data_IF_417224742068
#
_entry.id   IF_417224742068
#
_cell.length_a   1.000
_cell.length_b   1.000
_cell.length_c   1.000
_cell.angle_alpha   90.00
_cell.angle_beta   90.00
_cell.angle_gamma   90.00
#
_symmetry.space_group_name_H-M   'P 1'
#
loop_
_entity.id
_entity.type
_entity.pdbx_description
1 polymer ?
#
# COMPACT_ATOMS: atom_id res chain seq x y z
N UNK A 1 49.27 15.50 35.70
CA UNK A 1 48.99 14.06 35.46
C UNK A 1 47.73 14.10 34.38
N UNK A 2 47.44 14.90 33.99
CA UNK A 2 47.52 14.38 32.03
C UNK A 2 47.56 13.27 31.69
N UNK A 3 46.39 13.28 30.44
CA UNK A 3 46.19 12.10 29.63
C UNK A 3 45.44 11.00 30.40
N UNK A 4 43.74 10.20 29.77
CA UNK A 4 43.21 10.82 28.49
C UNK A 4 41.83 10.53 27.84
N UNK A 5 41.24 11.04 27.75
CA UNK A 5 39.99 11.10 26.70
C UNK A 5 40.68 9.65 25.72
N UNK A 6 39.50 8.82 25.25
CA UNK A 6 39.55 7.51 24.17
C UNK A 6 38.22 8.14 23.43
N UNK A 7 37.56 8.92 23.43
CA UNK A 7 37.17 9.39 22.22
C UNK A 7 37.31 8.66 20.69
N UNK A 8 37.01 7.57 20.10
CA UNK A 8 37.03 7.15 18.74
C UNK A 8 36.53 6.96 18.07
N UNK A 9 36.64 8.48 17.66
CA UNK A 9 35.33 8.74 16.11
C UNK A 9 35.84 7.67 14.88
N UNK A 10 34.66 6.93 14.64
CA UNK A 10 34.38 6.12 13.74
C UNK A 10 33.70 6.35 12.41
N UNK A 11 34.56 7.60 11.63
CA UNK A 11 34.18 8.07 10.66
C UNK A 11 34.05 6.62 9.52
N UNK A 12 32.68 6.71 9.12
CA UNK A 12 32.48 5.52 8.16
C UNK A 12 32.87 6.79 6.87
N UNK A 13 33.63 5.89 5.87
CA UNK A 13 34.21 6.34 4.96
C UNK A 13 33.03 6.33 3.20
N UNK A 14 32.49 7.86 3.28
CA UNK A 14 31.46 7.95 1.97
C UNK A 14 31.38 6.82 1.32
N UNK A 15 30.43 6.70 0.10
CA UNK A 15 29.98 5.65 -0.49
C UNK A 15 31.20 5.69 -1.56
N UNK A 16 32.50 5.71 -2.47
CA UNK A 16 32.75 6.26 -3.65
C UNK A 16 31.68 5.87 -4.70
N UNK A 17 31.53 6.81 -5.71
CA UNK A 17 30.54 6.65 -6.88
C UNK A 17 31.15 5.68 -7.96
N UNK A 18 30.18 5.41 -8.65
CA UNK A 18 30.23 4.14 -9.66
C UNK A 18 31.15 4.65 -10.53
N UNK A 19 32.56 4.17 -10.84
CA UNK A 19 33.77 4.20 -11.50
C UNK A 19 33.05 3.47 -12.87
N UNK A 20 32.34 3.94 -14.30
CA UNK A 20 31.98 3.76 -15.43
C UNK A 20 33.38 3.25 -16.24
N UNK A 21 33.16 1.76 -15.96
CA UNK A 21 33.97 0.43 -16.42
C UNK A 21 34.11 0.75 -17.79
N UNK A 22 35.64 1.51 -18.66
CA UNK A 22 35.64 1.16 -19.72
C UNK A 22 35.80 -0.12 -20.44
N UNK A 23 35.26 -0.46 -21.31
CA UNK A 23 35.47 -2.21 -22.01
C UNK A 23 37.00 -2.18 -22.25
N UNK A 24 37.65 -3.41 -21.85
CA UNK A 24 39.09 -3.98 -22.11
C UNK A 24 38.94 -4.86 -22.86
N UNK A 25 39.60 -4.85 -24.54
CA UNK A 25 39.11 -5.56 -25.24
C UNK A 25 40.54 -6.17 -25.42
N UNK A 26 40.08 -7.58 -24.72
CA UNK A 26 41.37 -8.62 -24.61
C UNK A 26 41.27 -9.39 -25.86
N UNK A 27 42.14 -9.34 -26.73
CA UNK A 27 42.89 -9.89 -28.03
C UNK A 27 43.44 -11.54 -27.25
N UNK A 28 42.80 -12.31 -27.57
CA UNK A 28 43.23 -13.61 -27.05
C UNK A 28 43.92 -14.23 -28.43
N UNK A 29 44.63 -15.12 -28.98
CA UNK A 29 45.11 -16.16 -29.64
C UNK A 29 44.62 -17.61 -29.42
N UNK A 30 44.19 -18.51 -30.54
CA UNK A 30 44.94 -19.04 -30.76
C UNK A 30 44.10 -20.83 -29.68
N UNK A 31 43.13 -21.40 -30.94
CA UNK A 31 43.86 -22.64 -31.23
C UNK A 31 42.35 -23.56 -30.99
N UNK A 32 42.33 -24.37 -32.26
CA UNK A 32 41.53 -26.08 -32.09
C UNK A 32 40.30 -25.90 -32.27
N UNK A 33 39.34 -26.08 -33.86
CA UNK A 33 38.65 -26.33 -34.70
C UNK A 33 37.74 -27.69 -34.07
N UNK A 34 36.43 -27.53 -33.83
CA UNK A 34 36.19 -28.59 -33.99
C UNK A 34 34.78 -28.11 -34.81
N UNK A 35 34.04 -28.71 -36.11
CA UNK A 35 33.29 -27.91 -37.13
C UNK A 35 31.87 -28.64 -37.05
N UNK A 36 31.09 -27.72 -36.87
CA UNK A 36 29.59 -27.63 -37.17
C UNK A 36 28.61 -26.63 -37.53
N UNK A 37 28.74 -26.35 -38.44
CA UNK A 37 27.54 -26.17 -38.86
C UNK A 37 26.26 -25.15 -38.56
N UNK A 38 25.94 -24.16 -38.38
CA UNK A 38 24.63 -23.78 -38.87
C UNK A 38 24.18 -22.83 -39.96
N UNK A 39 23.44 -22.55 -40.48
CA UNK A 39 23.20 -22.08 -41.56
C UNK A 39 22.97 -20.54 -41.37
N UNK A 40 23.26 -20.21 -42.08
CA UNK A 40 23.74 -18.45 -42.21
C UNK A 40 22.30 -18.05 -42.62
N UNK A 41 21.12 -17.74 -41.21
CA UNK A 41 20.06 -16.75 -42.01
C UNK A 41 20.21 -15.35 -41.68
N UNK A 42 20.57 -14.97 -42.93
CA UNK A 42 20.46 -13.35 -43.06
C UNK A 42 19.10 -12.37 -42.62
N UNK A 43 19.79 -11.80 -41.42
CA UNK A 43 18.56 -10.91 -41.06
C UNK A 43 19.21 -9.25 -41.63
N UNK A 44 18.42 -9.47 -42.73
CA UNK A 44 17.96 -7.48 -43.08
C UNK A 44 17.24 -7.44 -42.50
N UNK A 45 17.32 -6.26 -41.88
CA UNK A 45 16.55 -5.48 -40.92
C UNK A 45 15.36 -4.68 -41.75
N UNK A 46 14.06 -4.94 -40.80
CA UNK A 46 13.00 -4.56 -41.42
C UNK A 46 12.75 -3.15 -41.45
N UNK A 47 12.62 -3.37 -43.01
CA UNK A 47 12.21 -1.67 -43.43
C UNK A 47 10.59 -0.91 -42.68
N UNK A 48 11.23 -0.02 -42.00
CA UNK A 48 9.72 0.86 -41.33
C UNK A 48 9.01 1.60 -42.08
N UNK A 49 8.47 0.75 -42.97
CA UNK A 49 7.87 1.42 -43.62
C UNK A 49 5.94 1.57 -42.87
N UNK A 50 6.26 2.18 -42.46
CA UNK A 50 5.10 2.64 -41.25
C UNK A 50 4.57 4.02 -41.97
N UNK A 51 3.40 4.29 -42.53
CA UNK A 51 2.64 5.46 -43.04
C UNK A 51 2.63 6.80 -42.24
N UNK A 52 3.09 7.58 -42.65
CA UNK A 52 3.12 8.64 -41.96
C UNK A 52 1.52 8.99 -41.30
N UNK A 53 1.47 9.20 -40.00
CA UNK A 53 0.54 9.60 -39.30
C UNK A 53 -0.53 10.62 -40.00
N UNK A 54 -1.89 10.44 -40.20
CA UNK A 54 -2.53 11.78 -40.91
C UNK A 54 -2.01 13.09 -40.00
N UNK A 55 -2.03 14.33 -41.34
CA UNK A 55 -2.52 15.74 -39.81
C UNK A 55 -3.19 16.06 -39.23
N UNK A 56 -2.82 15.81 -37.84
CA UNK A 56 -3.36 16.75 -36.46
C UNK A 56 -4.20 17.57 -37.45
N UNK A 57 -5.17 17.48 -37.16
CA UNK A 57 -6.61 18.50 -37.57
C UNK A 57 -6.59 19.38 -36.14
N UNK A 58 -6.45 20.74 -35.99
CA UNK A 58 -6.60 21.01 -34.22
C UNK A 58 -8.10 20.81 -34.14
N UNK A 59 -9.12 20.07 -33.34
CA UNK A 59 -10.20 20.21 -32.64
C UNK A 59 -10.44 21.47 -32.03
N UNK A 60 -11.43 22.22 -32.68
CA UNK A 60 -11.70 23.34 -32.38
C UNK A 60 -12.45 23.15 -30.88
N UNK A 61 -12.22 24.79 -29.97
CA UNK A 61 -12.71 24.52 -28.66
C UNK A 61 -13.66 24.93 -28.83
N UNK A 62 -14.96 23.80 -28.79
CA UNK A 62 -16.41 24.04 -28.04
C UNK A 62 -16.40 24.94 -26.65
N UNK A 63 -17.26 26.32 -27.36
CA UNK A 63 -18.10 26.35 -26.46
C UNK A 63 -17.94 26.69 -25.20
N UNK A 64 -17.48 27.23 -24.32
CA UNK A 64 -17.62 27.93 -22.71
C UNK A 64 -18.99 28.47 -22.72
N UNK A 65 -20.11 27.60 -22.05
CA UNK A 65 -21.30 28.51 -21.86
C UNK A 65 -21.04 28.79 -20.70
N UNK A 66 -20.94 30.36 -20.28
CA UNK A 66 -20.95 30.99 -18.97
C UNK A 66 -22.21 30.80 -18.47
N UNK A 67 -22.23 30.50 -16.96
CA UNK A 67 -23.09 30.32 -16.17
C UNK A 67 -22.93 31.62 -15.90
N UNK A 68 -24.48 32.58 -15.44
CA UNK A 68 -24.11 34.35 -15.21
C UNK A 68 -24.12 34.17 -13.43
N UNK A 69 -23.07 34.51 -13.26
CA UNK A 69 -22.69 34.85 -11.37
C UNK A 69 -23.92 36.22 -11.39
N UNK A 70 -25.08 35.75 -10.20
CA UNK A 70 -25.19 37.27 -9.54
C UNK A 70 -24.56 38.28 -8.91
N UNK A 71 -24.56 38.84 -9.48
CA UNK A 71 -23.88 40.37 -9.54
C UNK A 71 -24.41 41.13 -8.14
N UNK A 72 -23.62 41.50 -7.00
CA UNK A 72 -24.12 42.97 -6.19
C UNK A 72 -24.38 42.60 -4.54
N UNK A 73 -24.23 43.39 -3.97
CA UNK A 73 -23.63 45.06 -4.18
C UNK A 73 -22.62 44.99 -3.23
N UNK A 74 -21.62 46.74 -3.51
CA UNK A 74 -20.50 46.80 -2.78
C UNK A 74 -21.12 47.95 -1.60
N UNK A 75 -19.91 48.04 -0.54
CA UNK A 75 -19.25 48.96 -0.12
C UNK A 75 -20.20 49.48 1.49
N UNK A 76 -19.52 50.27 2.34
CA UNK A 76 -19.69 50.01 3.44
C UNK A 76 -20.27 51.54 4.11
N UNK A 77 -21.61 51.91 4.28
CA UNK A 77 -22.18 52.71 4.97
C UNK A 77 -21.77 53.55 6.51
N UNK A 78 -21.20 54.28 6.77
CA UNK A 78 -20.77 55.28 8.33
C UNK A 78 -21.88 55.95 9.13
N UNK A 79 -21.52 55.02 10.52
CA UNK A 79 -22.40 55.86 11.31
C UNK A 79 -23.87 55.96 11.43
N UNK A 80 -24.20 55.05 11.89
CA UNK A 80 -25.52 55.41 12.76
C UNK A 80 -25.87 55.08 14.18
N UNK A 81 -26.45 55.84 14.83
CA UNK A 81 -26.58 55.65 16.65
C UNK A 81 -26.62 54.30 16.95
N UNK A 82 -25.90 53.97 18.18
CA UNK A 82 -25.98 52.72 19.19
C UNK A 82 -27.70 52.98 19.47
N UNK A 83 -28.46 51.96 19.28
CA UNK A 83 -29.59 51.55 19.66
C UNK A 83 -29.15 51.62 20.92
N UNK A 84 -29.98 51.80 21.67
CA UNK A 84 -30.18 51.33 23.28
C UNK A 84 -30.30 49.46 23.41
N UNK A 85 -29.75 49.13 23.79
CA UNK A 85 -29.53 47.45 24.00
C UNK A 85 -30.96 47.56 25.11
N UNK A 86 -31.66 46.77 24.41
CA UNK A 86 -32.87 46.09 25.32
C UNK A 86 -32.45 45.36 25.98
N UNK A 87 -32.69 45.76 27.89
CA UNK A 87 -31.81 44.64 29.11
C UNK A 87 -32.74 43.62 28.89
N UNK A 88 -33.77 43.29 28.34
CA UNK A 88 -34.69 42.06 28.70
C UNK A 88 -35.00 41.44 28.32
N UNK A 89 -33.73 40.38 27.69
CA UNK A 89 -33.66 39.17 27.10
C UNK A 89 -32.07 38.83 28.26
N UNK A 90 -32.09 38.70 29.07
CA UNK A 90 -31.20 38.29 29.84
C UNK A 90 -31.95 37.32 31.15
N UNK A 91 -32.21 36.19 29.81
CA UNK A 91 -32.94 34.89 30.96
C UNK A 91 -32.26 33.43 30.27
N UNK A 92 -31.10 33.87 31.03
CA UNK A 92 -29.80 32.66 30.93
C UNK A 92 -29.11 32.64 31.49
N UNK A 93 -29.53 33.36 32.59
CA UNK A 93 -28.65 32.52 34.56
C UNK A 93 -29.04 31.87 34.90
N UNK A 94 -28.88 30.70 34.56
CA UNK A 94 -29.70 29.57 34.68
C UNK A 94 -28.13 28.92 35.02
N UNK A 95 -28.31 28.51 36.63
CA UNK A 95 -27.03 28.43 37.76
C UNK A 95 -26.44 26.83 36.70
N UNK A 96 -25.36 27.07 36.50
CA UNK A 96 -24.78 25.55 36.34
C UNK A 96 -24.62 24.40 36.80
N UNK A 97 -24.95 24.32 38.08
CA UNK A 97 -24.79 23.41 38.97
C UNK A 97 -25.69 22.23 39.38
N UNK A 98 -27.09 22.59 38.31
CA UNK A 98 -28.01 21.33 38.54
C UNK A 98 -27.99 20.52 37.34
N UNK A 99 -26.80 20.33 36.63
CA UNK A 99 -27.08 19.27 35.79
C UNK A 99 -26.69 17.60 36.33
N UNK A 100 -28.17 17.40 36.97
CA UNK A 100 -28.15 16.43 37.58
C UNK A 100 -27.63 14.84 36.58
N UNK A 101 -27.24 14.01 37.79
CA UNK A 101 -26.73 12.66 36.85
C UNK A 101 -27.53 12.35 35.96
N UNK A 102 -27.78 12.31 34.12
CA UNK A 102 -28.23 11.78 33.87
C UNK A 102 -27.98 9.90 34.38
N UNK A 103 -28.92 9.19 34.14
CA UNK A 103 -28.42 7.54 34.77
C UNK A 103 -26.78 7.33 33.56
N UNK A 104 -26.67 6.75 34.71
CA UNK A 104 -25.07 6.07 33.80
C UNK A 104 -25.15 5.31 33.35
N UNK A 105 -25.63 5.51 31.71
CA UNK A 105 -26.05 4.09 30.65
C UNK A 105 -24.62 3.69 30.69
N UNK A 106 -24.51 2.35 31.21
CA UNK A 106 -22.85 1.86 30.88
C UNK A 106 -22.58 1.76 29.49
N UNK A 107 -21.64 2.09 28.85
CA UNK A 107 -21.01 2.05 27.42
C UNK A 107 -21.51 0.95 27.07
N UNK A 108 -22.54 0.29 26.07
CA UNK A 108 -22.97 -0.90 25.75
C UNK A 108 -21.73 -1.76 25.34
N UNK A 109 -21.49 -2.97 25.85
CA UNK A 109 -19.75 -3.52 25.98
C UNK A 109 -19.63 -3.77 24.57
N UNK A 110 -19.13 -3.16 24.08
CA UNK A 110 -18.48 -3.41 22.66
C UNK A 110 -17.55 -4.85 22.64
N UNK A 111 -18.01 -5.75 22.93
CA UNK A 111 -17.69 -7.33 22.47
C UNK A 111 -16.73 -7.10 20.70
N UNK A 112 -15.69 -6.86 21.28
CA UNK A 112 -14.56 -7.11 19.79
C UNK A 112 -14.93 -8.19 19.47
N UNK A 113 -15.45 -8.55 18.41
CA UNK A 113 -15.44 -9.83 17.93
C UNK A 113 -14.68 -10.05 17.46
N UNK A 114 -13.39 -10.71 18.28
CA UNK A 114 -12.01 -11.23 18.07
C UNK A 114 -12.42 -12.72 17.26
N UNK A 115 -12.11 -12.31 16.13
CA UNK A 115 -12.65 -13.28 14.85
C UNK A 115 -11.92 -14.75 15.33
N UNK A 116 -12.41 -15.51 16.02
CA UNK A 116 -12.24 -16.80 15.77
C UNK A 116 -10.92 -17.42 14.92
N UNK A 117 -9.79 -17.63 15.19
CA UNK A 117 -8.79 -18.13 14.68
C UNK A 117 -9.00 -19.58 13.53
N UNK A 118 -9.02 -19.63 12.60
CA UNK A 118 -9.78 -20.93 11.87
C UNK A 118 -9.02 -22.49 12.54
N UNK A 119 -9.45 -23.47 12.27
CA UNK A 119 -8.48 -24.62 13.13
C UNK A 119 -8.17 -25.28 11.69
N UNK A 120 -7.04 -24.42 10.59
CA UNK A 120 -6.02 -24.76 9.52
C UNK A 120 -4.61 -25.17 10.01
N UNK A 121 -4.00 -25.70 9.60
CA UNK A 121 -2.70 -26.03 10.33
C UNK A 121 -1.88 -24.50 9.90
N UNK A 122 -1.11 -24.66 10.68
CA UNK A 122 -0.20 -23.54 10.87
C UNK A 122 1.08 -23.73 10.39
N UNK A 123 1.44 -22.50 9.53
CA UNK A 123 2.57 -22.34 8.43
C UNK A 123 3.70 -21.32 8.25
N UNK A 124 4.44 -21.42 8.28
CA UNK A 124 5.49 -20.34 7.79
C UNK A 124 6.54 -20.34 6.65
N UNK A 125 7.02 -19.18 5.85
CA UNK A 125 7.81 -19.72 4.86
C UNK A 125 7.29 -20.04 3.54
N UNK A 126 5.81 -20.07 3.27
CA UNK A 126 5.39 -20.61 2.28
C UNK A 126 5.31 -19.41 1.13
N UNK A 127 5.50 -20.56 0.37
CA UNK A 127 4.97 -20.30 -1.43
C UNK A 127 4.27 -20.64 -2.35
N UNK A 128 3.22 -20.37 -2.74
CA UNK A 128 2.22 -20.66 -3.67
C UNK A 128 2.43 -20.00 -5.00
N UNK A 129 3.33 -20.48 -6.23
CA UNK A 129 3.13 -19.68 -7.30
C UNK A 129 2.20 -20.93 -8.10
N UNK A 130 1.34 -20.14 -8.95
CA UNK A 130 0.16 -20.66 -9.41
C UNK A 130 0.42 -20.27 -11.13
N UNK A 131 0.68 -20.71 -12.13
CA UNK A 131 0.88 -20.67 -13.54
C UNK A 131 -0.46 -20.80 -14.36
N UNK A 132 -1.52 -19.47 -14.51
CA UNK A 132 -2.87 -18.88 -15.26
C UNK A 132 -3.83 -19.68 -14.47
N UNK A 133 -3.64 -19.93 -13.17
CA UNK A 133 -5.09 -20.56 -12.04
C UNK A 133 -5.06 -19.25 -10.96
N UNK A 134 -6.41 -19.26 -10.37
CA UNK A 134 -6.59 -18.30 -9.24
C UNK A 134 -6.13 -19.02 -8.29
N UNK A 135 -5.72 -17.97 -7.03
CA UNK A 135 -5.11 -18.37 -5.95
C UNK A 135 -6.61 -18.01 -4.75
N UNK A 136 -7.16 -19.03 -3.78
CA UNK A 136 -7.85 -18.38 -3.02
C UNK A 136 -7.81 -19.35 -1.76
N UNK A 137 -7.33 -18.55 -1.05
CA UNK A 137 -6.72 -19.47 0.24
C UNK A 137 -7.06 -18.86 1.55
N UNK A 138 -7.11 -19.50 2.57
CA UNK A 138 -7.11 -19.22 3.75
C UNK A 138 -5.92 -19.51 4.73
N UNK A 139 -4.91 -18.44 5.44
CA UNK A 139 -4.09 -19.24 5.72
C UNK A 139 -3.89 -18.60 7.40
N UNK A 140 -2.90 -19.92 8.15
CA UNK A 140 -2.87 -19.62 9.15
C UNK A 140 -1.15 -19.57 9.39
N UNK A 141 -0.64 -18.50 9.56
CA UNK A 141 0.82 -17.99 9.62
C UNK A 141 1.65 -18.09 11.36
N UNK A 142 2.04 -19.01 11.46
CA UNK A 142 2.90 -19.09 12.48
C UNK A 142 4.54 -18.83 12.44
N UNK A 143 5.24 -17.48 12.51
CA UNK A 143 6.43 -17.12 12.23
C UNK A 143 7.42 -17.76 13.52
N UNK A 144 6.96 -18.10 14.35
CA UNK A 144 7.92 -18.63 15.09
C UNK A 144 8.52 -20.10 14.54
N UNK A 145 7.91 -21.05 13.78
CA UNK A 145 8.13 -22.23 12.89
C UNK A 145 9.31 -22.22 12.33
N UNK A 146 10.34 -22.69 12.47
CA UNK A 146 11.49 -22.95 11.69
C UNK A 146 11.36 -22.73 10.32
N UNK A 147 11.76 -21.86 9.46
CA UNK A 147 11.85 -22.52 8.01
C UNK A 147 12.54 -24.05 7.88
N UNK A 148 11.80 -24.66 7.06
CA UNK A 148 12.55 -25.44 6.40
C UNK A 148 13.28 -25.12 5.45
N UNK A 149 14.56 -26.30 5.70
CA UNK A 149 16.11 -26.27 4.57
C UNK A 149 15.41 -25.72 3.31
N UNK A 150 15.79 -24.60 2.20
CA UNK A 150 15.58 -23.99 1.41
C UNK A 150 14.31 -23.44 0.93
N UNK A 151 13.41 -22.87 2.21
CA UNK A 151 12.17 -22.48 1.69
C UNK A 151 12.53 -20.81 1.58
N UNK A 152 10.90 -19.77 0.81
CA UNK A 152 11.31 -18.90 1.17
C UNK A 152 11.60 -17.90 2.18
N UNK A 153 12.39 -17.10 1.25
CA UNK A 153 12.41 -15.60 2.52
C UNK A 153 11.41 -14.94 3.30
N UNK A 154 10.36 -14.85 2.32
CA UNK A 154 9.30 -14.28 3.25
C UNK A 154 8.54 -15.14 3.85
N UNK A 155 8.20 -15.06 5.17
CA UNK A 155 7.33 -15.45 5.71
C UNK A 155 5.75 -16.53 4.69
N UNK A 156 5.47 -15.32 3.71
CA UNK A 156 4.22 -15.73 2.85
C UNK A 156 4.72 -15.30 1.66
N UNK A 157 4.53 -15.71 0.71
CA UNK A 157 4.33 -15.28 -1.06
C UNK A 157 3.71 -16.56 -1.64
N UNK A 158 2.57 -15.32 -2.55
CA UNK A 158 1.32 -16.13 -3.27
C UNK A 158 1.93 -14.95 -4.54
N UNK A 159 1.68 -15.99 -5.96
CA UNK A 159 2.05 -15.30 -7.24
C UNK A 159 1.48 -16.31 -7.90
N UNK A 160 0.74 -15.27 -9.00
CA UNK A 160 0.03 -16.24 -10.12
C UNK A 160 0.27 -14.95 -11.57
N UNK A 161 0.71 -15.89 -12.41
CA UNK A 161 0.66 -14.87 -13.92
C UNK A 161 -0.81 -14.42 -14.26
N UNK A 162 -1.58 -15.52 -14.18
CA UNK A 162 -3.11 -14.88 -14.41
C UNK A 162 -3.97 -15.84 -13.66
N UNK A 163 -4.94 -14.68 -13.19
CA UNK A 163 -5.84 -15.11 -12.24
C UNK A 163 -6.06 -13.74 -11.05
N UNK A 164 -7.00 -13.75 -10.28
CA UNK A 164 -7.51 -13.23 -8.96
C UNK A 164 -6.43 -14.06 -8.02
N UNK A 165 -6.04 -13.77 -7.06
CA UNK A 165 -5.34 -14.00 -5.26
C UNK A 165 -6.26 -13.09 -4.62
N UNK A 166 -6.69 -13.93 -3.99
CA UNK A 166 -7.71 -13.77 -3.17
C UNK A 166 -7.36 -14.52 -1.88
N UNK A 167 -6.51 -14.04 -0.39
CA UNK A 167 -5.99 -14.28 0.34
C UNK A 167 -6.53 -13.76 2.06
N UNK A 168 -7.01 -14.59 2.63
CA UNK A 168 -7.10 -14.07 3.91
C UNK A 168 -5.97 -15.39 5.29
N UNK A 169 -5.51 -14.08 5.52
CA UNK A 169 -4.13 -14.49 6.51
C UNK A 169 -4.64 -14.43 8.30
N UNK A 170 -4.73 -15.01 8.97
CA UNK A 170 -4.34 -15.33 10.49
C UNK A 170 -2.81 -14.73 10.80
N UNK A 171 -2.67 -14.11 11.58
CA UNK A 171 -1.11 -14.33 12.10
C UNK A 171 -1.45 -14.77 13.69
N UNK A 172 -0.17 -15.62 13.84
CA UNK A 172 -0.96 -16.59 15.63
C UNK A 172 0.81 -16.49 16.03
N UNK A 173 0.69 -16.75 17.29
CA UNK A 173 2.03 -16.38 18.22
C UNK A 173 3.27 -15.87 17.55
N UNK A 174 3.91 -14.58 18.12
CA UNK A 174 5.27 -14.15 17.55
C UNK A 174 5.90 -14.30 19.00
N UNK A 175 6.59 -15.50 19.16
CA UNK A 175 7.85 -15.08 20.12
C UNK A 175 8.93 -14.64 20.03
N UNK A 176 9.30 -14.04 20.21
CA UNK A 176 11.27 -13.12 20.09
C UNK A 176 10.93 -13.00 18.23
N UNK A 177 10.46 -12.27 17.63
CA UNK A 177 10.35 -12.02 16.42
C UNK A 177 11.46 -10.83 16.33
N UNK A 178 13.17 -11.28 15.76
CA UNK A 178 13.51 -10.01 15.74
C UNK A 178 13.16 -9.55 14.50
N UNK A 179 12.63 -9.92 13.48
CA UNK A 179 12.48 -9.82 12.01
C UNK A 179 10.73 -9.69 11.98
N UNK A 180 10.24 -9.11 10.81
CA UNK A 180 9.32 -8.42 10.62
C UNK A 180 8.39 -10.10 9.16
N UNK A 181 6.99 -9.83 10.03
CA UNK A 181 6.42 -10.78 8.91
C UNK A 181 6.21 -10.36 7.59
N UNK A 182 6.95 -10.82 6.93
CA UNK A 182 6.94 -10.79 5.45
C UNK A 182 5.91 -11.20 4.93
N UNK A 183 4.61 -10.74 3.98
CA UNK A 183 3.64 -11.32 3.59
C UNK A 183 3.76 -10.38 2.38
N UNK A 184 3.91 -11.43 0.87
CA UNK A 184 3.44 -10.92 -0.57
C UNK A 184 2.43 -11.87 -1.24
N UNK A 185 1.97 -10.93 -2.19
CA UNK A 185 0.71 -11.27 -2.91
C UNK A 185 1.03 -10.48 -4.15
N UNK A 186 1.25 -11.18 -5.42
CA UNK A 186 1.07 -10.66 -7.03
C UNK A 186 0.36 -11.15 -7.58
N UNK A 187 -0.02 -10.66 -8.53
CA UNK A 187 -0.74 -11.09 -10.40
C UNK A 187 -0.46 -10.11 -11.29
N UNK A 188 0.24 -10.76 -12.27
CA UNK A 188 0.92 -10.19 -13.68
C UNK A 188 -0.68 -9.49 -13.86
N UNK A 189 -2.13 -10.76 -14.57
CA UNK A 189 -3.05 -10.25 -14.76
C UNK A 189 -4.34 -10.91 -13.82
N UNK A 190 -5.05 -10.10 -13.13
CA UNK A 190 -5.79 -9.92 -12.19
C UNK A 190 -6.01 -9.31 -10.65
N UNK A 191 -7.10 -9.60 -10.38
CA UNK A 191 -7.43 -8.70 -8.82
C UNK A 191 -6.32 -9.69 -7.92
N UNK A 192 -5.41 -8.58 -6.93
CA UNK A 192 -5.49 -8.85 -5.82
C UNK A 192 -5.95 -8.57 -4.65
N UNK A 193 -6.77 -9.46 -3.30
CA UNK A 193 -7.18 -9.10 -2.46
C UNK A 193 -6.60 -9.60 -1.28
N UNK A 194 -6.11 -9.09 -0.11
CA UNK A 194 -5.00 -9.84 0.61
C UNK A 194 -5.51 -8.97 1.96
N UNK A 195 -6.28 -10.04 3.02
CA UNK A 195 -6.99 -9.49 4.12
C UNK A 195 -5.79 -9.99 5.30
N UNK A 196 -5.60 -9.15 6.19
CA UNK A 196 -5.32 -9.55 7.25
C UNK A 196 -5.64 -9.45 8.27
N UNK A 197 -6.89 -10.66 8.55
CA UNK A 197 -7.77 -10.65 9.63
C UNK A 197 -7.34 -10.61 10.99
N UNK A 198 -6.33 -11.53 11.51
CA UNK A 198 -5.74 -11.11 13.05
C UNK A 198 -3.92 -11.07 12.75
N UNK A 199 -3.69 -10.43 13.69
CA UNK A 199 -2.06 -10.44 14.20
C UNK A 199 -2.07 -9.98 15.62
N UNK A 200 -1.10 -10.52 15.98
CA UNK A 200 -0.63 -9.83 17.11
C UNK A 200 -0.24 -8.50 17.40
N UNK A 201 -0.52 -8.02 18.61
CA UNK A 201 0.34 -6.26 18.27
C UNK A 201 1.81 -6.26 18.20
N UNK A 202 2.59 -7.36 19.02
CA UNK A 202 3.98 -7.47 19.00
C UNK A 202 4.67 -7.93 17.80
N UNK A 203 3.58 -7.59 16.36
CA UNK A 203 4.15 -8.63 15.35
C UNK A 203 4.12 -7.48 14.36
N UNK A 204 5.65 -7.06 13.53
CA UNK A 204 5.33 -6.28 12.91
C UNK A 204 5.67 -6.62 11.57
N UNK A 205 4.70 -6.11 10.72
CA UNK A 205 3.94 -6.21 9.00
C UNK A 205 5.16 -5.90 7.75
N UNK A 206 5.28 -6.68 7.10
CA UNK A 206 6.16 -5.75 6.14
C UNK A 206 5.18 -6.40 5.06
N UNK A 207 4.25 -5.97 4.30
CA UNK A 207 2.78 -6.44 3.70
C UNK A 207 3.50 -5.68 1.85
N UNK A 208 3.50 -6.45 1.26
CA UNK A 208 3.05 -6.24 -0.25
C UNK A 208 2.33 -6.77 -1.32
N UNK A 209 1.72 -5.96 -2.01
CA UNK A 209 0.68 -6.55 -3.07
C UNK A 209 1.18 -5.94 -3.99
N UNK A 210 0.99 -6.23 -5.44
CA UNK A 210 0.79 -6.27 -6.41
C UNK A 210 0.01 -6.33 -7.76
N UNK A 211 -0.56 -6.01 -8.38
CA UNK A 211 -1.23 -6.19 -10.22
C UNK A 211 -0.57 -5.05 -11.23
N UNK A 212 -0.32 -5.90 -12.50
CA UNK A 212 0.27 -5.20 -13.76
C UNK A 212 -1.26 -4.89 -14.11
N UNK A 213 -2.70 -5.66 -13.63
CA UNK A 213 -3.57 -5.19 -14.45
C UNK A 213 -4.94 -5.87 -13.68
N UNK A 214 -5.13 -5.31 -13.14
CA UNK A 214 -6.15 -5.54 -12.18
C UNK A 214 -6.59 -4.68 -10.86
N UNK A 215 -7.54 -4.72 -10.28
CA UNK A 215 -7.85 -4.19 -8.65
C UNK A 215 -6.57 -4.66 -7.81
N UNK A 216 -6.11 -3.65 -6.85
CA UNK A 216 -5.46 -4.37 -5.81
C UNK A 216 -6.45 -3.93 -4.45
N UNK A 217 -6.59 -4.47 -3.28
CA UNK A 217 -7.55 -4.61 -2.06
C UNK A 217 -6.67 -4.90 -0.78
N UNK A 218 -6.04 -4.32 -0.06
CA UNK A 218 -5.10 -4.28 1.35
C UNK A 218 -6.08 -4.52 2.51
N UNK A 219 -6.01 -4.81 3.62
CA UNK A 219 -7.09 -4.85 4.66
C UNK A 219 -6.09 -5.53 5.65
N UNK A 220 -5.67 -4.60 6.32
CA UNK A 220 -4.85 -3.54 7.02
C UNK A 220 -5.43 -4.54 9.03
N UNK A 221 -4.66 -4.84 9.21
CA UNK A 221 -5.01 -5.02 11.44
C UNK A 221 -5.44 -3.44 11.81
N UNK A 222 -5.98 -3.87 12.31
CA UNK A 222 -6.53 -2.61 13.21
C UNK A 222 -5.53 -1.59 14.04
N UNK A 223 -3.97 -2.29 14.60
CA UNK A 223 -3.05 -1.73 15.36
C UNK A 223 -1.89 -1.60 14.39
N UNK A 224 -2.23 -1.55 13.39
CA UNK A 224 -0.95 -1.07 12.17
C UNK A 224 -0.94 0.26 12.53
N UNK A 225 0.44 0.27 12.37
CA UNK A 225 1.78 1.56 12.51
C UNK A 225 2.76 1.83 11.75
N UNK A 226 2.53 2.36 10.63
CA UNK A 226 3.83 2.68 9.66
C UNK A 226 3.04 3.55 8.47
N UNK A 227 4.42 3.00 7.67
CA UNK A 227 4.31 4.01 6.26
C UNK A 227 3.82 3.19 5.09
N UNK A 228 2.51 3.46 4.85
CA UNK A 228 1.70 2.73 3.42
C UNK A 228 2.22 3.76 2.23
N UNK A 229 2.68 3.36 1.08
CA UNK A 229 2.98 3.26 -0.17
C UNK A 229 1.86 2.75 -1.24
N UNK A 230 1.32 3.64 -2.21
CA UNK A 230 0.79 2.85 -3.08
C UNK A 230 1.17 3.93 -4.42
N UNK A 231 1.42 2.56 -5.34
CA UNK A 231 2.31 3.13 -6.66
C UNK A 231 0.82 2.86 -7.77
N UNK A 232 0.17 3.83 -8.12
CA UNK A 232 -0.65 3.38 -9.51
C UNK A 232 -0.41 4.13 -10.59
N UNK A 233 -0.03 3.95 -11.62
CA UNK A 233 0.04 4.17 -12.87
C UNK A 233 -1.15 4.93 -13.55
N UNK A 234 -2.01 4.02 -13.66
CA UNK A 234 -3.93 3.89 -14.70
C UNK A 234 -5.16 3.22 -13.25
N UNK A 235 -5.36 4.38 -12.29
CA UNK A 235 -6.17 3.94 -11.73
C UNK A 235 -6.61 5.48 -10.87
N UNK A 236 -7.27 4.60 -9.44
CA UNK A 236 -7.85 5.79 -8.13
C UNK A 236 -7.52 4.83 -6.76
N UNK A 237 -7.10 5.70 -6.04
CA UNK A 237 -6.78 5.24 -4.42
C UNK A 237 -8.25 5.31 -3.53
N UNK A 238 -8.26 4.63 -3.23
CA UNK A 238 -9.48 4.85 -2.28
C UNK A 238 -8.88 4.12 -0.37
N UNK A 239 -9.23 5.08 0.21
CA UNK A 239 -9.20 4.81 1.71
C UNK A 239 -10.69 4.20 2.16
N UNK A 240 -10.57 3.46 3.46
CA UNK A 240 -11.37 3.12 4.10
C UNK A 240 -12.15 4.54 4.98
N UNK A 241 -12.90 5.15 5.12
CA UNK A 241 -13.06 5.84 6.20
C UNK A 241 -12.08 5.99 7.43
N UNK A 242 -12.15 4.64 8.14
CA UNK A 242 -11.99 4.52 9.26
C UNK A 242 -10.45 4.31 9.18
N UNK A 243 -9.37 4.06 7.98
CA UNK A 243 -8.22 3.69 8.03
C UNK A 243 -7.90 5.46 7.69
N UNK A 244 -8.83 6.15 6.47
CA UNK A 244 -8.42 7.56 6.37
C UNK A 244 -8.39 8.89 7.48
N UNK A 245 -8.83 8.53 8.64
CA UNK A 245 -9.34 9.17 9.48
C UNK A 245 -8.36 8.95 10.66
N UNK A 246 -7.04 8.11 10.08
CA UNK A 246 -5.71 7.16 11.01
C UNK A 246 -4.68 7.87 10.17
N UNK A 247 -4.68 8.10 9.06
CA UNK A 247 -3.84 8.67 7.40
C UNK A 247 -3.19 9.92 8.23
N UNK A 248 -1.94 10.03 7.34
CA UNK A 248 -1.23 11.88 7.32
C UNK A 248 -0.77 11.08 5.99
N UNK A 249 -1.27 12.22 5.14
CA UNK A 249 -0.21 12.04 3.63
C UNK A 249 1.07 12.75 3.85
N UNK A 250 1.31 12.12 2.95
CA UNK A 250 2.78 13.15 2.79
C UNK A 250 3.70 13.46 1.62
N UNK A 251 3.20 12.78 0.82
CA UNK A 251 3.11 12.87 -0.57
C UNK A 251 2.01 12.39 -1.08
N UNK A 252 1.75 12.65 -2.24
CA UNK A 252 0.33 12.60 -3.63
C UNK A 252 1.16 13.26 -4.36
N UNK A 253 1.85 12.85 -5.43
CA UNK A 253 1.73 12.75 -6.66
C UNK A 253 0.82 12.06 -7.78
N UNK A 254 0.74 12.00 -8.91
CA UNK A 254 0.38 11.30 -9.79
C UNK A 254 0.37 9.83 -9.91
N UNK A 255 1.67 9.25 -9.95
CA UNK A 255 1.95 7.95 -9.55
C UNK A 255 2.19 7.49 -8.29
N UNK A 256 2.46 8.10 -7.22
CA UNK A 256 2.50 7.45 -5.80
C UNK A 256 1.80 8.53 -4.80
N UNK A 257 1.28 7.79 -3.91
CA UNK A 257 0.77 8.22 -2.66
C UNK A 257 1.48 7.68 -2.14
N UNK A 258 1.79 8.16 -0.49
CA UNK A 258 2.58 7.73 0.66
C UNK A 258 2.09 8.72 1.83
N UNK A 259 1.55 7.87 2.74
CA UNK A 259 0.59 8.14 3.93
C UNK A 259 1.30 7.24 5.08
N UNK A 260 1.14 8.30 6.51
CA UNK A 260 1.49 7.26 7.57
C UNK A 260 0.05 6.95 8.14
N UNK A 261 0.16 5.62 8.66
CA UNK A 261 -0.93 4.97 9.09
C UNK A 261 -0.82 5.03 10.82
N UNK A 262 -1.67 5.41 11.84
CA UNK A 262 -1.51 5.51 13.27
C UNK A 262 -0.81 6.97 13.85
N UNK A 263 -0.30 6.73 15.08
CA UNK A 263 0.50 7.87 15.93
C UNK A 263 1.76 8.29 15.01
N UNK A 264 2.20 9.11 14.46
CA UNK A 264 3.60 10.18 14.06
C UNK A 264 4.36 10.57 15.26
N UNK A 265 4.82 9.65 15.65
CA UNK A 265 5.74 10.44 16.86
C UNK A 265 7.12 11.29 16.54
N UNK A 266 7.44 11.99 15.49
CA UNK A 266 8.53 13.06 15.01
C UNK A 266 9.06 12.14 13.30
N UNK A 267 10.24 12.77 13.49
CA UNK A 267 11.31 13.08 12.26
C UNK A 267 12.03 11.54 12.40
N UNK A 268 12.30 11.43 13.22
CA UNK A 268 13.59 10.20 13.67
C UNK A 268 12.82 8.49 13.09
N UNK A 269 11.47 8.45 12.80
CA UNK A 269 10.97 7.55 12.66
C UNK A 269 11.00 7.39 10.91
N UNK A 270 10.73 8.66 10.41
CA UNK A 270 10.82 8.90 8.75
C UNK A 270 12.28 8.78 8.21
N UNK A 271 13.11 9.83 9.17
CA UNK A 271 14.18 9.47 8.12
C UNK A 271 14.69 7.80 8.38
N UNK A 272 14.42 7.20 9.41
CA UNK A 272 14.46 6.09 9.38
C UNK A 272 14.31 4.74 8.68
N UNK A 273 12.69 6.00 8.09
CA UNK A 273 12.39 4.53 6.99
C UNK A 273 13.37 4.94 5.57
N UNK A 274 13.17 6.54 5.09
CA UNK A 274 14.31 6.57 4.05
C UNK A 274 15.18 6.05 3.98
N UNK A 275 16.07 5.75 4.91
CA UNK A 275 17.08 5.43 5.37
C UNK A 275 17.46 3.97 4.78
N UNK A 276 15.89 3.13 5.09
CA UNK A 276 15.43 1.77 5.04
C UNK A 276 15.81 1.29 6.43
N UNK A 277 15.96 2.13 7.71
CA UNK A 277 16.47 1.43 9.15
C UNK A 277 15.15 1.08 9.58
N UNK A 278 13.71 1.90 9.23
CA UNK A 278 12.22 1.45 9.42
C UNK A 278 11.95 0.06 9.31
N UNK A 279 12.20 -0.56 11.56
CA UNK A 279 11.54 -1.81 11.94
C UNK A 279 10.29 -1.70 12.09
N UNK A 280 9.48 -1.11 11.88
CA UNK A 280 7.71 -0.69 12.94
C UNK A 280 7.30 -1.85 11.14
N UNK A 281 5.59 -1.46 11.22
CA UNK A 281 5.03 -1.83 10.07
C UNK A 281 5.33 -1.18 8.80
N UNK A 282 4.89 -2.12 8.11
CA UNK A 282 4.84 -1.40 6.48
C UNK A 282 4.45 -1.96 5.79
N UNK A 283 3.84 -0.95 4.43
CA UNK A 283 2.85 -1.67 4.07
C UNK A 283 2.87 -0.74 2.50
N UNK A 284 3.31 -1.94 1.41
CA UNK A 284 3.66 -1.46 -0.20
C UNK A 284 2.50 -1.84 -1.45
N UNK A 285 1.63 -0.95 -2.10
CA UNK A 285 0.74 -1.92 -3.05
C UNK A 285 1.07 -0.88 -4.20
N UNK A 286 1.20 -1.85 -5.28
CA UNK A 286 1.42 -1.60 -6.66
C UNK A 286 0.40 -1.81 -7.91
N UNK A 287 0.09 -1.00 -8.39
CA UNK A 287 -0.63 -1.17 -9.60
C UNK A 287 -0.30 -0.72 -10.88
N UNK A 288 -0.30 -0.72 -12.37
CA UNK A 288 -0.24 -0.28 -13.39
C UNK A 288 -1.39 -0.08 -13.96
N UNK A 289 -2.80 -1.12 -13.69
CA UNK A 289 -3.75 -0.26 -14.24
C UNK A 289 -4.66 -0.95 -13.14
N UNK A 290 -5.83 -0.39 -13.00
CA UNK A 290 -6.66 -0.53 -11.75
C UNK A 290 -6.71 -0.13 -10.61
N UNK A 291 -7.69 0.17 -9.96
CA UNK A 291 -7.76 0.97 -8.75
C UNK A 291 -7.66 0.29 -7.52
N UNK A 292 -7.14 0.86 -6.69
CA UNK A 292 -6.47 0.38 -5.32
C UNK A 292 -7.64 0.76 -4.17
N UNK A 293 -7.82 -0.41 -3.28
CA UNK A 293 -9.00 0.01 -2.33
C UNK A 293 -7.69 -0.30 -0.87
N UNK A 294 -8.15 0.46 -0.05
CA UNK A 294 -7.35 -0.02 1.55
C UNK A 294 -8.17 0.88 2.53
N UNK A 295 -7.88 0.02 3.62
CA UNK A 295 -9.11 -0.64 5.13
C UNK A 295 -7.91 -1.29 5.60
N UNK A 296 -9.04 -1.21 7.25
CA UNK A 296 -8.57 -1.86 8.06
C UNK A 296 -9.51 -3.30 7.88
N UNK A 297 -9.47 -4.36 8.56
CA UNK A 297 -9.76 -5.93 8.89
C UNK A 297 -11.48 -5.26 9.56
N UNK A 298 -12.73 -5.13 9.55
CA UNK A 298 -12.99 -4.70 10.22
C UNK A 298 -14.25 -6.33 10.41
N UNK A 299 -13.75 -7.31 10.05
CA UNK A 299 -14.49 -9.05 10.72
C UNK A 299 -15.33 -9.52 9.55
N UNK A 300 -16.10 -8.55 8.39
CA UNK A 300 -17.28 -9.04 7.76
C UNK A 300 -17.28 -9.17 6.44
N UNK A 301 -15.78 -9.56 5.74
CA UNK A 301 -15.76 -9.30 4.76
C UNK A 301 -16.14 -11.19 4.54
N UNK A 302 -17.11 -11.81 3.64
CA UNK A 302 -17.01 -12.71 3.06
C UNK A 302 -16.18 -12.78 2.00
N UNK A 303 -14.93 -13.91 2.14
CA UNK A 303 -14.02 -14.42 0.97
C UNK A 303 -15.08 -14.53 -0.06
N UNK A 304 -15.54 -13.65 -0.92
CA UNK A 304 -16.04 -13.95 -2.54
C UNK A 304 -15.21 -14.79 -3.05
N UNK A 305 -15.66 -16.20 -2.57
CA UNK A 305 -15.09 -17.06 -3.78
C UNK A 305 -15.93 -16.34 -5.01
N UNK A 306 -14.61 -16.43 -5.88
CA UNK A 306 -14.86 -16.08 -7.20
C UNK A 306 -15.36 -17.43 -7.44
N UNK A 307 -16.36 -18.01 -7.10
CA UNK A 307 -17.18 -19.15 -8.03
C UNK A 307 -17.12 -18.76 -9.70
N UNK A 308 -16.50 -18.79 -10.68
CA UNK A 308 -16.76 -19.46 -12.08
C UNK A 308 -17.56 -18.50 -12.52
N UNK A 309 -18.70 -17.35 -12.51
CA UNK A 309 -19.57 -16.77 -12.29
C UNK A 309 -19.86 -16.25 -13.92
N UNK A 310 -18.43 -16.34 -14.82
CA UNK A 310 -18.85 -14.67 -15.73
C UNK A 310 -18.91 -15.66 -17.52
N UNK A 311 -18.02 -17.12 -17.10
CA UNK A 311 -17.87 -18.18 -18.58
C UNK A 311 -19.85 -18.95 -18.76
N UNK A 312 -20.53 -18.85 -17.70
CA UNK A 312 -21.74 -19.68 -17.84
C UNK A 312 -22.66 -19.02 -19.02
N UNK A 313 -21.99 -17.69 -19.27
CA UNK A 313 -23.39 -16.66 -19.97
C UNK A 313 -23.10 -16.86 -21.34
N UNK A 314 -21.64 -17.25 -21.79
CA UNK A 314 -21.22 -17.35 -23.01
C UNK A 314 -21.09 -18.68 -24.31
N UNK A 315 -21.80 -19.87 -23.65
CA UNK A 315 -21.67 -20.84 -24.43
C UNK A 315 -23.17 -21.63 -24.14
N UNK A 316 -24.09 -20.87 -24.29
CA UNK A 316 -25.81 -21.36 -23.82
C UNK A 316 -26.56 -20.76 -24.68
#
# INVERSE_FOLDING_TARGET
MIVTDKDKDRRRPLPTPPTSATPTVHSGEGTASTDSDPATTSSEPPSSDWPAPPPYSPSDPASSSSVPIPSGPSSPDPLAPRAAHDAAVDLLDGDPSEYSAGPSVPPPATTVLEDEIPPLPRQNHLRIHREGQPISETLVLDPSLPAPPGTAQKNLELSTKSGPVLARVYITEVRDLKRRVELSASSDTGPVKLEIASSPRTCRLAITASSSTGPCAVYLPLHFTGPLTVHTKYGFVSLSPSLQARCRTFEESSDVRSYWVGEWTGGEEWEAFQQGEWAGDQCEVTTNTGPVRLGYWEGISTVERVVGGIFRKLFG
#
